data_IF_162612043348
#
_entry.id   IF_162612043348
#
_cell.length_a   1.000
_cell.length_b   1.000
_cell.length_c   1.000
_cell.angle_alpha   90.00
_cell.angle_beta   90.00
_cell.angle_gamma   90.00
#
_symmetry.space_group_name_H-M   'P 1'
#
loop_
_entity.id
_entity.type
_entity.pdbx_description
1 polymer ?
#
# COMPACT_ATOMS: atom_id res chain seq x y z
N UNK A 1 12.83 1.87 -18.41
CA UNK A 1 12.85 0.32 -18.16
C UNK A 1 13.06 0.05 -16.38
N UNK A 2 13.29 1.11 -15.17
CA UNK A 2 12.39 1.17 -13.87
C UNK A 2 11.11 0.88 -13.21
N UNK A 3 10.06 1.66 -14.50
CA UNK A 3 8.97 1.08 -14.34
C UNK A 3 8.20 -0.52 -14.58
N UNK A 4 8.77 -1.10 -15.68
CA UNK A 4 8.73 -2.48 -16.03
C UNK A 4 9.46 -3.56 -14.78
N UNK A 5 10.53 -3.23 -14.32
CA UNK A 5 10.62 -3.65 -12.95
C UNK A 5 10.25 -3.78 -11.71
N UNK A 6 9.50 -2.42 -11.63
CA UNK A 6 8.85 -2.47 -10.76
C UNK A 6 7.36 -3.14 -10.94
N UNK A 7 6.53 -2.92 -11.64
CA UNK A 7 5.46 -3.67 -12.27
C UNK A 7 5.86 -5.09 -12.19
N UNK A 8 6.77 -5.72 -12.46
CA UNK A 8 7.59 -7.12 -12.70
C UNK A 8 7.56 -7.68 -11.40
N UNK A 9 7.98 -6.75 -9.97
CA UNK A 9 8.70 -6.86 -8.56
C UNK A 9 7.08 -7.30 -8.28
N UNK A 10 6.06 -6.37 -8.13
CA UNK A 10 4.86 -6.40 -7.85
C UNK A 10 4.07 -7.33 -8.35
N UNK A 11 4.20 -8.06 -9.78
CA UNK A 11 3.58 -8.76 -9.96
C UNK A 11 3.94 -10.69 -9.76
N UNK A 12 5.20 -10.35 -9.53
CA UNK A 12 6.07 -11.30 -8.55
C UNK A 12 5.68 -11.79 -7.62
N UNK A 13 5.07 -10.44 -6.44
CA UNK A 13 4.55 -10.23 -5.14
C UNK A 13 3.27 -11.30 -4.90
N UNK A 14 3.30 -12.71 -5.55
CA UNK A 14 2.01 -13.57 -5.37
C UNK A 14 0.77 -12.55 -4.67
N UNK A 15 -0.17 -12.41 -4.42
CA UNK A 15 -0.89 -12.32 -3.63
C UNK A 15 -1.04 -13.35 -2.50
N UNK A 16 -0.55 -12.97 -1.40
CA UNK A 16 -0.90 -13.82 -0.30
C UNK A 16 -2.23 -14.09 0.32
N UNK A 17 -2.87 -15.20 -0.45
CA UNK A 17 -4.17 -15.17 -0.73
C UNK A 17 -4.22 -16.93 -0.13
N UNK A 18 -3.84 -17.85 1.06
CA UNK A 18 -5.01 -19.48 1.68
C UNK A 18 -4.68 -18.88 3.31
N UNK A 19 -3.81 -17.92 3.80
CA UNK A 19 -2.93 -17.99 5.42
C UNK A 19 -3.59 -16.59 6.20
N UNK A 20 -4.10 -17.34 7.57
CA UNK A 20 -4.56 -16.52 8.46
C UNK A 20 -3.38 -15.48 8.60
N UNK A 21 -3.52 -14.09 8.74
CA UNK A 21 -2.28 -13.05 8.68
C UNK A 21 -0.94 -13.21 9.60
N UNK A 22 -1.65 -14.18 10.84
CA UNK A 22 -0.59 -14.55 11.81
C UNK A 22 0.81 -15.58 11.12
N UNK A 23 -0.10 -16.10 10.29
CA UNK A 23 0.83 -17.50 9.89
C UNK A 23 1.77 -16.32 8.79
N UNK A 24 1.16 -15.61 7.92
CA UNK A 24 2.10 -14.93 7.20
C UNK A 24 3.19 -14.26 7.80
N UNK A 25 2.46 -13.31 8.95
CA UNK A 25 3.47 -12.98 9.48
C UNK A 25 4.86 -13.93 10.04
N UNK A 26 4.80 -14.71 10.42
CA UNK A 26 5.23 -15.88 11.46
C UNK A 26 6.72 -16.51 10.46
N UNK A 27 5.90 -16.34 8.54
CA UNK A 27 7.32 -17.31 7.82
C UNK A 27 7.77 -15.47 7.64
N UNK A 28 6.77 -14.17 7.65
CA UNK A 28 7.66 -13.48 6.84
C UNK A 28 9.02 -12.91 7.94
N UNK A 29 8.79 -12.75 9.33
CA UNK A 29 9.26 -12.67 10.27
C UNK A 29 10.68 -12.78 10.29
N UNK A 30 11.45 -13.41 9.63
CA UNK A 30 12.83 -13.78 9.63
C UNK A 30 13.25 -12.74 8.17
N UNK A 31 12.21 -12.32 7.72
CA UNK A 31 12.71 -11.54 6.20
C UNK A 31 12.72 -9.98 6.81
N UNK A 32 11.90 -9.94 8.11
CA UNK A 32 11.84 -8.15 8.30
C UNK A 32 12.46 -7.61 8.69
N UNK A 33 12.75 -6.05 8.23
CA UNK A 33 14.19 -5.72 9.65
C UNK A 33 13.80 -5.34 10.16
N UNK A 34 14.85 -4.73 11.75
CA UNK A 34 14.35 -4.69 12.96
C UNK A 34 14.06 -3.00 12.36
N UNK A 35 12.74 -2.66 13.53
CA UNK A 35 12.46 -1.37 13.22
C UNK A 35 10.91 -1.46 12.34
N UNK A 36 10.75 -2.45 11.38
CA UNK A 36 9.98 -2.28 10.88
C UNK A 36 8.61 -1.96 11.23
N UNK A 37 7.56 -1.10 10.11
CA UNK A 37 6.25 -0.81 10.65
C UNK A 37 5.31 -1.71 9.76
N UNK A 38 4.45 -1.96 10.29
CA UNK A 38 3.23 -2.72 9.77
C UNK A 38 1.63 -2.11 9.62
N UNK A 39 1.45 -1.71 8.24
CA UNK A 39 0.31 -1.15 8.26
C UNK A 39 -0.61 -2.32 7.73
N UNK A 40 -1.38 -2.32 7.67
CA UNK A 40 -2.67 -3.07 8.03
C UNK A 40 -3.64 -2.47 6.97
N UNK A 41 -4.13 -2.95 6.07
CA UNK A 41 -4.93 -2.19 4.75
C UNK A 41 -5.87 -3.01 4.57
N UNK A 42 -7.05 -2.45 4.96
CA UNK A 42 -8.36 -2.83 5.33
C UNK A 42 -9.92 -2.28 4.88
N UNK A 43 -10.60 -2.53 3.96
CA UNK A 43 -11.81 -2.00 3.53
C UNK A 43 -13.08 -2.68 4.47
N UNK A 44 -12.80 -3.98 5.45
CA UNK A 44 -13.69 -4.63 6.68
C UNK A 44 -12.90 -4.77 7.55
N UNK A 45 -13.48 -4.37 8.85
CA UNK A 45 -13.42 -4.39 10.35
C UNK A 45 -13.51 -5.86 10.89
N UNK A 46 -13.18 -6.74 11.01
CA UNK A 46 -14.08 -7.92 11.88
C UNK A 46 -13.81 -8.35 13.38
N UNK A 47 -13.82 -8.92 13.74
CA UNK A 47 -13.38 -9.13 15.30
C UNK A 47 -12.36 -9.76 15.71
N UNK A 48 -11.35 -10.45 14.72
CA UNK A 48 -10.77 -11.12 14.32
C UNK A 48 -8.98 -10.24 14.71
N UNK A 49 -9.64 -8.71 13.90
CA UNK A 49 -8.25 -8.16 13.89
C UNK A 49 -7.55 -7.73 14.34
N UNK A 50 -8.46 -7.40 15.88
CA UNK A 50 -7.12 -6.80 17.25
C UNK A 50 -6.68 -7.72 17.16
N UNK A 51 -6.88 -9.39 17.83
CA UNK A 51 -5.94 -10.25 17.82
C UNK A 51 -4.74 -10.52 17.35
N UNK A 52 -5.29 -9.97 15.86
CA UNK A 52 -4.05 -10.26 14.82
C UNK A 52 -3.05 -9.10 15.25
N UNK A 53 -3.66 -7.77 15.33
CA UNK A 53 -2.60 -6.92 15.52
C UNK A 53 -2.01 -6.57 16.77
N UNK A 54 -2.34 -7.43 17.62
CA UNK A 54 -1.54 -7.57 19.15
C UNK A 54 -0.49 -8.41 18.86
N UNK A 55 -0.37 -9.84 17.90
CA UNK A 55 0.69 -10.50 17.86
C UNK A 55 1.90 -9.69 17.82
N UNK A 56 1.35 -8.95 16.20
CA UNK A 56 2.63 -7.70 15.74
C UNK A 56 3.11 -7.03 17.24
N UNK A 57 2.29 -6.14 17.72
CA UNK A 57 2.40 -5.48 18.50
C UNK A 57 3.68 -5.85 19.82
N UNK A 58 3.10 -6.89 20.13
CA UNK A 58 3.75 -7.63 21.48
C UNK A 58 5.46 -8.42 20.25
N UNK A 59 5.14 -8.71 19.12
CA UNK A 59 6.57 -8.67 18.46
C UNK A 59 7.51 -7.97 18.23
N UNK A 60 7.28 -6.49 18.89
CA UNK A 60 8.08 -5.50 18.90
C UNK A 60 7.48 -4.12 17.83
N UNK A 61 6.56 -4.62 16.61
CA UNK A 61 6.44 -3.45 15.81
C UNK A 61 5.75 -2.41 15.56
N UNK A 62 5.76 -1.59 15.07
CA UNK A 62 4.55 -0.64 14.98
C UNK A 62 3.57 -1.04 14.54
N UNK A 63 2.24 -1.01 14.55
CA UNK A 63 1.59 -1.24 14.06
C UNK A 63 0.30 0.04 13.86
N UNK A 64 -0.22 0.13 12.87
CA UNK A 64 -1.36 1.14 12.27
C UNK A 64 -2.76 0.05 11.27
N UNK A 65 -3.62 0.46 11.08
CA UNK A 65 -4.60 0.26 10.31
C UNK A 65 -4.98 1.56 9.45
N UNK A 66 -4.95 1.20 7.80
CA UNK A 66 -5.63 1.80 7.20
C UNK A 66 -6.87 1.47 6.68
N UNK A 67 -8.03 2.18 7.26
CA UNK A 67 -9.21 1.83 6.90
C UNK A 67 -9.99 2.43 5.42
N UNK A 68 -10.10 1.69 4.24
CA UNK A 68 -10.86 2.14 3.21
C UNK A 68 -12.03 1.74 2.69
N UNK A 69 -12.94 0.83 4.01
CA UNK A 69 -14.17 1.02 3.55
C UNK A 69 -14.95 2.12 3.45
N UNK A 70 -16.20 2.15 3.67
CA UNK A 70 -17.36 3.22 3.82
C UNK A 70 -17.57 3.31 5.36
N UNK A 71 -17.81 4.53 5.80
CA UNK A 71 -18.90 4.93 6.71
C UNK A 71 -18.02 4.87 8.13
N UNK A 72 -18.13 5.35 9.27
CA UNK A 72 -17.15 5.51 10.50
C UNK A 72 -16.29 4.09 10.47
N UNK A 73 -14.92 4.22 10.99
CA UNK A 73 -13.93 3.30 11.53
C UNK A 73 -14.00 3.89 12.69
N UNK A 74 -13.64 2.84 13.68
CA UNK A 74 -13.50 3.58 14.91
C UNK A 74 -11.51 3.83 14.67
N UNK A 75 -11.68 4.99 15.46
CA UNK A 75 -9.99 5.36 16.38
C UNK A 75 -8.68 4.86 16.17
N UNK A 76 -9.09 3.37 16.91
CA UNK A 76 -8.20 2.37 17.38
C UNK A 76 -8.94 0.75 17.60
N UNK A 77 -7.78 0.01 17.11
CA UNK A 77 -7.87 -1.36 17.18
C UNK A 77 -6.57 -1.40 17.71
N UNK A 78 -7.17 -2.54 19.42
CA UNK A 78 -6.36 -2.73 20.51
C UNK A 78 -4.97 -1.68 20.47
N UNK A 79 -3.63 -1.13 20.16
CA UNK A 79 -2.75 -0.03 20.08
C UNK A 79 -2.18 0.00 19.01
N UNK A 80 -3.03 -0.25 18.12
CA UNK A 80 -3.35 0.69 16.32
C UNK A 80 -3.98 1.70 16.40
N UNK A 81 -3.80 2.66 16.04
CA UNK A 81 -4.15 3.73 15.42
C UNK A 81 -5.14 3.69 13.99
N UNK A 82 -6.36 3.48 13.84
CA UNK A 82 -6.60 3.45 12.66
C UNK A 82 -6.76 4.54 11.83
N UNK A 83 -6.39 4.75 10.55
CA UNK A 83 -6.03 5.94 9.86
C UNK A 83 -7.89 5.66 8.57
N UNK A 84 -8.69 6.96 9.03
CA UNK A 84 -9.65 6.35 7.68
C UNK A 84 -9.69 7.06 6.56
N UNK A 85 -9.71 6.42 5.43
CA UNK A 85 -8.65 7.13 4.16
C UNK A 85 -10.12 6.75 3.14
N UNK A 86 -11.01 6.22 3.39
CA UNK A 86 -12.29 5.99 2.52
C UNK A 86 -12.40 7.30 1.87
N UNK A 87 -12.93 8.80 3.07
CA UNK A 87 -12.86 10.26 2.02
C UNK A 87 -11.68 10.21 1.45
N UNK A 88 -10.93 10.12 1.66
CA UNK A 88 -9.49 10.20 0.66
C UNK A 88 -9.91 10.01 -0.45
N UNK A 89 -10.22 8.58 -0.84
CA UNK A 89 -10.26 7.87 -1.82
C UNK A 89 -11.40 8.09 -2.89
N UNK A 90 -12.51 8.83 -1.77
CA UNK A 90 -13.82 9.52 -3.05
C UNK A 90 -13.49 10.74 -3.58
N UNK A 91 -12.07 11.38 -2.96
CA UNK A 91 -12.03 12.81 -4.01
C UNK A 91 -10.89 12.66 -4.73
N UNK A 92 -10.64 11.25 -5.00
CA UNK A 92 -9.50 10.97 -5.94
C UNK A 92 -10.91 10.92 -7.46
N UNK A 93 -10.09 11.87 -8.62
CA UNK A 93 -10.22 11.57 -9.64
C UNK A 93 -10.39 10.49 -10.64
N UNK A 94 -11.72 10.29 -11.05
CA UNK A 94 -11.92 8.93 -11.86
C UNK A 94 -11.19 8.36 -12.98
N UNK A 95 -10.45 9.62 -13.20
CA UNK A 95 -9.13 10.03 -14.49
C UNK A 95 -7.81 8.96 -14.22
N UNK A 96 -7.45 7.95 -13.18
CA UNK A 96 -6.90 7.05 -13.36
C UNK A 96 -6.73 6.13 -14.47
N UNK A 97 -7.24 6.40 -15.31
CA UNK A 97 -8.01 5.26 -16.35
C UNK A 97 -7.25 5.73 -17.68
N UNK A 98 -6.83 6.61 -17.95
CA UNK A 98 -6.61 7.47 -19.35
C UNK A 98 -4.86 7.31 -18.76
N UNK A 99 -4.34 5.65 -18.92
CA UNK A 99 -3.20 5.17 -19.90
C UNK A 99 -3.28 4.72 -21.21
N UNK A 100 -3.71 6.05 -21.79
CA UNK A 100 -4.10 5.82 -23.30
C UNK A 100 -2.76 5.96 -24.26
N UNK A 101 -1.97 4.77 -23.77
CA UNK A 101 -1.21 4.97 -24.95
C UNK A 101 -1.51 5.44 -26.66
N UNK A 102 -0.80 6.56 -26.74
CA UNK A 102 -0.05 7.29 -27.76
C UNK A 102 -0.10 8.66 -27.19
N UNK A 103 1.41 9.13 -28.17
CA UNK A 103 2.13 10.62 -27.65
C UNK A 103 1.64 10.86 -29.29
N UNK A 104 0.78 12.31 -29.07
CA UNK A 104 -0.06 12.98 -30.38
C UNK A 104 1.48 12.95 -31.13
N UNK A 105 1.50 12.46 -32.76
CA UNK A 105 2.72 12.74 -33.52
C UNK A 105 2.17 14.17 -34.23
N UNK A 106 3.44 15.10 -33.30
CA UNK A 106 3.64 16.17 -34.12
C UNK A 106 4.31 17.36 -32.58
N UNK A 107 4.48 16.93 -31.90
CA UNK A 107 5.17 17.74 -31.11
C UNK A 107 6.21 17.31 -30.49
N UNK A 108 7.58 17.00 -30.68
CA UNK A 108 8.90 16.81 -30.41
C UNK A 108 9.22 18.70 -29.52
N UNK A 109 9.34 18.52 -28.62
CA UNK A 109 10.04 20.05 -27.55
C UNK A 109 11.50 20.12 -28.46
N UNK A 110 11.70 20.95 -29.46
CA UNK A 110 12.97 21.23 -30.06
C UNK A 110 13.75 21.89 -28.31
N UNK A 111 14.03 20.79 -27.65
CA UNK A 111 15.17 21.59 -26.91
C UNK A 111 16.76 21.92 -27.63
N UNK A 112 16.65 23.00 -27.88
CA UNK A 112 17.69 23.97 -28.57
C UNK A 112 18.86 23.69 -27.32
N UNK A 113 20.12 22.94 -27.89
CA UNK A 113 20.91 22.90 -26.67
C UNK A 113 21.91 23.97 -27.20
N UNK A 114 21.67 25.37 -26.25
CA UNK A 114 22.41 26.39 -26.20
C UNK A 114 24.21 25.73 -25.94
N UNK A 115 24.98 25.41 -27.01
CA UNK A 115 26.37 25.50 -26.80
C UNK A 115 27.21 26.54 -25.69
N UNK A 116 27.78 25.67 -24.30
CA UNK A 116 28.35 26.51 -23.92
C UNK A 116 29.98 26.53 -24.35
N UNK A 117 30.21 27.64 -24.82
CA UNK A 117 31.71 27.88 -25.77
C UNK A 117 32.07 28.67 -24.46
#
# INVERSE_FOLDING_TARGET
QQLTMTLEALAMSAPYVVSMLPNVFRAERDNLPLGATVIFVTAALTDSIPEQLLVFSESGYRTSVLFAGDGDAPRQIGNAPVINIGPLLDQLPEDVTDWQDDPPAGQAPLIEARGVE
#
